data_IF_520593757383
#
_entry.id   IF_520593757383
#
_cell.length_a   1.000
_cell.length_b   1.000
_cell.length_c   1.000
_cell.angle_alpha   90.00
_cell.angle_beta   90.00
_cell.angle_gamma   90.00
#
_symmetry.space_group_name_H-M   'P 1'
#
loop_
_entity.id
_entity.type
_entity.pdbx_description
1 polymer ?
#
# COMPACT_ATOMS: atom_id res chain seq x y z
N UNK A 1 2.25 5.43 12.22
CA UNK A 1 1.27 4.11 11.14
C UNK A 1 0.40 3.91 11.29
N UNK A 2 -0.20 3.52 12.28
CA UNK A 2 -1.91 3.67 11.71
C UNK A 2 -2.79 5.30 11.29
N UNK A 3 -2.15 6.27 11.65
CA UNK A 3 -2.95 7.76 10.96
C UNK A 3 -2.54 7.76 9.83
N UNK A 4 -1.24 6.88 8.91
CA UNK A 4 -1.06 6.75 7.70
C UNK A 4 -1.65 6.23 6.80
N UNK A 5 -2.07 4.92 7.71
CA UNK A 5 -2.50 3.99 6.93
C UNK A 5 -4.01 4.31 6.96
N UNK A 6 -4.26 5.49 7.76
CA UNK A 6 -6.23 6.30 7.85
C UNK A 6 -6.69 6.67 6.59
N UNK A 7 -5.18 7.79 6.10
CA UNK A 7 -5.31 8.83 5.42
C UNK A 7 -5.52 7.50 3.81
N UNK A 8 -4.21 6.77 3.65
CA UNK A 8 -4.53 5.96 2.82
C UNK A 8 -5.80 5.60 2.26
N UNK A 9 -6.52 4.55 3.53
CA UNK A 9 -8.09 3.82 3.68
C UNK A 9 -9.01 5.38 2.94
N UNK A 10 -8.85 6.45 3.48
CA UNK A 10 -10.07 7.47 3.10
C UNK A 10 -9.39 8.10 1.59
N UNK A 11 -8.40 7.71 1.30
CA UNK A 11 -7.74 8.62 -0.14
C UNK A 11 -8.26 7.15 -1.07
N UNK A 12 -8.22 5.99 -1.22
CA UNK A 12 -8.89 4.39 -1.65
C UNK A 12 -10.37 4.69 -1.40
N UNK A 13 -11.18 5.55 -0.28
CA UNK A 13 -12.72 5.66 0.01
C UNK A 13 -12.85 3.93 0.26
N UNK A 14 -11.73 3.16 1.24
CA UNK A 14 -12.22 2.53 1.84
C UNK A 14 -12.58 2.18 3.11
N UNK A 15 -13.57 1.47 3.64
CA UNK A 15 -14.25 1.91 4.54
C UNK A 15 -14.04 1.04 5.91
N UNK A 16 -12.31 0.17 6.01
CA UNK A 16 -11.84 -0.24 7.04
C UNK A 16 -10.33 -0.12 6.51
N UNK A 17 -9.48 -0.74 7.78
CA UNK A 17 -8.00 -0.45 7.41
C UNK A 17 -7.52 -1.55 7.45
N UNK A 18 -6.93 -2.27 6.78
CA UNK A 18 -6.96 -3.78 5.56
C UNK A 18 -5.41 -3.65 6.21
N UNK A 19 -4.54 -4.60 5.69
CA UNK A 19 -2.86 -5.11 5.21
C UNK A 19 -2.27 -4.32 3.90
N UNK A 20 -3.09 -4.10 2.97
CA UNK A 20 -2.92 -3.21 1.71
C UNK A 20 -2.53 -1.56 2.18
N UNK A 21 -3.34 -1.38 3.12
CA UNK A 21 -3.66 0.16 3.65
C UNK A 21 -1.86 0.52 4.68
N UNK A 22 -1.62 -0.44 5.08
CA UNK A 22 -0.65 -0.55 6.21
C UNK A 22 0.70 -1.07 5.39
N UNK A 23 0.05 -1.73 4.25
CA UNK A 23 1.97 -1.73 3.14
C UNK A 23 1.83 -0.38 2.20
N UNK A 24 0.82 0.36 1.90
CA UNK A 24 1.01 1.10 0.92
C UNK A 24 1.63 2.25 2.14
N UNK A 25 1.39 2.77 3.63
CA UNK A 25 1.66 3.61 4.87
C UNK A 25 2.89 3.43 4.90
N UNK A 26 3.71 1.87 4.53
CA UNK A 26 5.39 1.39 4.83
C UNK A 26 6.26 2.38 3.62
N UNK A 27 5.33 2.27 2.50
CA UNK A 27 6.34 2.94 1.53
C UNK A 27 6.36 4.50 1.66
N UNK A 28 5.29 5.39 2.69
CA UNK A 28 5.87 6.51 2.59
C UNK A 28 6.41 6.90 3.63
N UNK A 29 7.03 6.14 4.65
CA UNK A 29 7.54 6.02 5.66
C UNK A 29 9.20 5.66 5.80
N UNK A 30 9.77 6.82 6.18
CA UNK A 30 11.51 7.11 5.80
C UNK A 30 11.86 5.85 6.89
N UNK A 31 12.73 4.71 6.65
CA UNK A 31 13.15 3.67 7.36
C UNK A 31 13.68 2.51 6.81
N UNK A 32 13.97 1.45 7.44
CA UNK A 32 14.39 0.16 6.79
C UNK A 32 13.11 -0.84 6.36
N UNK A 33 11.67 -0.56 6.80
CA UNK A 33 10.59 -1.45 5.80
C UNK A 33 10.29 -0.20 4.13
N UNK A 34 10.57 0.61 4.09
CA UNK A 34 10.52 1.49 3.26
C UNK A 34 12.20 0.98 1.63
N UNK A 35 12.97 1.38 2.52
CA UNK A 35 14.11 0.95 2.14
C UNK A 35 13.99 -0.51 1.13
N UNK A 36 13.47 -1.60 2.37
CA UNK A 36 13.75 -3.19 1.92
C UNK A 36 12.75 -3.75 0.91
N UNK A 37 11.61 -2.58 0.69
CA UNK A 37 10.58 -2.53 -0.20
C UNK A 37 10.90 -1.89 -1.87
N UNK A 38 11.68 -0.57 -1.38
CA UNK A 38 12.05 0.10 -2.56
C UNK A 38 13.64 -0.79 -3.13
N UNK A 39 14.30 -1.85 -2.50
CA UNK A 39 15.46 -2.40 -2.77
C UNK A 39 14.77 -3.47 -3.58
N UNK A 40 13.61 -4.26 -3.32
CA UNK A 40 12.82 -5.29 -3.94
C UNK A 40 12.26 -4.64 -5.55
N UNK A 41 12.11 -3.32 -5.49
CA UNK A 41 11.26 -2.82 -6.84
C UNK A 41 9.62 -2.15 -6.42
N UNK A 42 9.51 -2.62 -5.02
CA UNK A 42 8.59 -2.11 -4.17
C UNK A 42 8.19 -0.69 -3.91
N UNK A 43 7.24 0.55 -4.79
CA UNK A 43 6.96 1.50 -4.79
C UNK A 43 5.58 1.82 -4.44
N UNK A 44 5.43 3.20 -3.75
CA UNK A 44 3.62 3.36 -3.57
C UNK A 44 2.86 3.38 -4.87
N UNK A 45 3.52 3.65 -6.00
CA UNK A 45 2.89 3.62 -7.13
C UNK A 45 2.47 2.11 -7.80
N UNK A 46 3.62 1.63 -7.81
CA UNK A 46 3.40 0.07 -8.22
C UNK A 46 2.21 -0.77 -7.11
N UNK A 47 2.08 -0.32 -6.09
CA UNK A 47 1.22 -1.01 -5.39
C UNK A 47 0.29 -0.51 -5.57
N UNK A 48 -0.41 1.07 -5.71
CA UNK A 48 -1.60 1.59 -6.03
C UNK A 48 -1.97 0.97 -7.14
N UNK A 49 -1.23 0.48 -8.13
CA UNK A 49 -1.39 0.19 -9.41
C UNK A 49 -1.75 -1.63 -9.23
N UNK A 50 -1.26 -2.35 -8.58
CA UNK A 50 -1.76 -3.68 -8.69
C UNK A 50 -2.71 -3.98 -7.41
N UNK A 51 -3.01 -2.94 -6.64
CA UNK A 51 -4.18 -3.14 -5.72
C UNK A 51 -4.99 -2.30 -6.10
N UNK A 52 -5.45 -1.30 -7.37
CA UNK A 52 -6.36 -0.52 -7.19
C UNK A 52 -6.48 -0.04 -8.89
N UNK A 53 -5.79 -0.76 -9.49
CA UNK A 53 -5.78 -0.57 -10.80
C UNK A 53 -6.77 -1.52 -11.62
N UNK A 54 -7.23 -0.74 -12.70
CA UNK A 54 -8.25 -1.41 -13.60
C UNK A 54 -7.43 -3.10 -14.08
N UNK A 55 -8.20 -4.14 -13.27
CA UNK A 55 -7.52 -5.60 -13.50
C UNK A 55 -7.87 -6.03 -12.46
N UNK A 56 -8.76 -5.98 -11.53
CA UNK A 56 -8.99 -6.73 -10.15
C UNK A 56 -9.15 -8.22 -10.72
N UNK A 57 -8.26 -9.03 -10.16
CA UNK A 57 -8.02 -10.23 -10.50
C UNK A 57 -6.28 -10.66 -9.73
N UNK A 58 -6.24 -10.33 -8.66
CA UNK A 58 -5.40 -10.95 -7.64
C UNK A 58 -6.49 -11.73 -6.89
N UNK A 59 -6.37 -12.54 -7.54
CA UNK A 59 -6.86 -14.21 -6.99
C UNK A 59 -5.70 -14.68 -6.36
N UNK A 60 -5.73 -14.53 -5.24
CA UNK A 60 -4.39 -15.51 -4.29
C UNK A 60 -4.86 -16.74 -4.21
N UNK A 61 -4.78 -17.68 -4.97
CA UNK A 61 -5.02 -18.97 -4.83
C UNK A 61 -2.99 -20.00 -3.78
#
# INVERSE_FOLDING_TARGET
MLERSLRVALAQRDRHIGDEHILLALTLCPGVPAEVLADHGVTHESLVRVLYGSGGEAKAG
#
